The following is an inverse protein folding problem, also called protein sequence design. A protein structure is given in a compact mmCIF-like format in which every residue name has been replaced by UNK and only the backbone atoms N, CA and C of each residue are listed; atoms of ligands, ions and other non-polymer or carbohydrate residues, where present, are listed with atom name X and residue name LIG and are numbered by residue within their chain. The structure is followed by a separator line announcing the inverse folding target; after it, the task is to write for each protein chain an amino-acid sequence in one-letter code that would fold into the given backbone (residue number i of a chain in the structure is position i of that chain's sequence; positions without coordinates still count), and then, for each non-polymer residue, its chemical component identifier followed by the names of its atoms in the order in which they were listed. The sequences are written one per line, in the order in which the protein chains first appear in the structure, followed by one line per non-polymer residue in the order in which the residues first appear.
data_IF_375583259346
#
_entry.id   IF_375583259346
#
_cell.length_a   1.000
_cell.length_b   1.000
_cell.length_c   1.000
_cell.angle_alpha   90.00
_cell.angle_beta   90.00
_cell.angle_gamma   90.00
#
_symmetry.space_group_name_H-M   'P 1'
#
loop_
_entity.id
_entity.type
_entity.pdbx_description
1 polymer ?
#
# COMPACT_ATOMS: atom_id res chain seq x y z
N UNK A 1 -16.62 2.39 -15.95
CA UNK A 1 -16.04 3.54 -14.99
C UNK A 1 -17.38 4.76 -15.39
N UNK A 2 -17.50 5.82 -14.23
CA UNK A 2 -18.32 6.54 -14.50
C UNK A 2 -20.03 5.91 -15.41
N UNK A 3 -20.26 4.90 -14.36
CA UNK A 3 -21.84 4.23 -14.99
C UNK A 3 -21.13 3.49 -16.14
N UNK A 4 -20.37 3.77 -17.13
CA UNK A 4 -20.02 2.78 -17.94
C UNK A 4 -19.35 2.23 -18.42
N UNK A 5 -19.77 0.76 -18.79
CA UNK A 5 -19.54 -0.80 -19.16
C UNK A 5 -17.86 -0.43 -20.17
N UNK A 6 -17.00 -0.79 -19.80
CA UNK A 6 -16.12 -0.30 -20.19
C UNK A 6 -14.72 -1.92 -20.70
N UNK A 7 -15.58 -3.14 -20.50
CA UNK A 7 -15.20 -4.44 -20.71
C UNK A 7 -14.58 -4.30 -22.47
N UNK A 8 -15.64 -3.84 -23.69
CA UNK A 8 -15.02 -4.09 -25.06
C UNK A 8 -14.67 -2.86 -25.79
N UNK A 9 -13.80 -1.88 -24.45
CA UNK A 9 -13.59 -0.56 -25.08
C UNK A 9 -11.44 -0.89 -25.09
N UNK A 10 -10.81 -0.82 -26.04
CA UNK A 10 -9.69 -0.54 -25.72
C UNK A 10 -8.82 -0.35 -24.85
N UNK A 11 -7.85 -0.46 -23.48
CA UNK A 11 -7.23 0.50 -22.47
C UNK A 11 -7.08 1.80 -23.09
N UNK A 12 -6.16 1.98 -24.25
CA UNK A 12 -6.08 3.15 -24.45
C UNK A 12 -7.49 4.37 -24.31
N UNK A 13 -8.39 4.08 -24.83
CA UNK A 13 -9.86 4.60 -24.93
C UNK A 13 -10.69 4.79 -23.25
N UNK A 14 -10.07 4.03 -22.41
CA UNK A 14 -11.08 3.97 -21.21
C UNK A 14 -10.65 5.11 -20.09
N UNK A 15 -10.15 6.20 -20.86
CA UNK A 15 -9.75 7.49 -19.63
C UNK A 15 -8.99 7.55 -18.35
N UNK A 16 -8.16 6.43 -18.28
CA UNK A 16 -7.54 6.19 -17.27
C UNK A 16 -6.06 5.95 -16.96
N UNK A 17 -5.29 6.33 -16.40
CA UNK A 17 -3.92 6.56 -17.09
C UNK A 17 -3.28 5.79 -15.70
N UNK A 18 -1.88 4.93 -16.05
CA UNK A 18 -1.29 3.79 -15.74
C UNK A 18 -0.07 4.45 -15.26
N UNK A 19 0.85 4.46 -14.27
CA UNK A 19 1.77 4.76 -13.67
C UNK A 19 2.56 3.08 -13.21
N UNK A 20 3.54 2.95 -13.54
CA UNK A 20 4.34 1.82 -14.04
C UNK A 20 5.07 1.70 -12.53
N UNK A 21 5.54 0.56 -12.17
CA UNK A 21 6.64 0.18 -11.36
C UNK A 21 7.80 0.83 -11.79
N UNK A 22 8.41 0.71 -12.47
CA UNK A 22 9.70 1.17 -13.96
C UNK A 22 9.65 2.62 -13.66
N UNK A 23 8.28 3.05 -14.02
CA UNK A 23 8.55 4.40 -14.45
C UNK A 23 7.48 4.47 -16.13
N UNK A 24 8.50 3.51 -16.95
CA UNK A 24 8.39 3.22 -18.04
C UNK A 24 8.44 4.60 -18.87
N UNK A 25 9.66 5.53 -18.10
CA UNK A 25 9.88 7.04 -19.01
C UNK A 25 10.82 6.98 -20.66
N UNK A 26 10.41 7.31 -21.16
CA UNK A 26 11.23 7.20 -22.21
C UNK A 26 12.38 7.69 -22.29
N UNK A 27 13.84 7.05 -22.63
CA UNK A 27 14.95 7.53 -21.57
C UNK A 27 15.76 8.82 -22.68
N UNK A 28 15.55 8.81 -23.73
CA UNK A 28 15.91 9.82 -24.93
C UNK A 28 15.38 10.92 -24.79
N UNK A 29 14.39 11.40 -24.50
CA UNK A 29 13.50 12.26 -23.91
C UNK A 29 13.48 13.17 -23.18
N UNK A 30 13.08 14.71 -23.52
CA UNK A 30 13.34 15.31 -22.13
C UNK A 30 11.90 15.09 -21.05
N UNK A 31 12.16 15.49 -19.90
CA UNK A 31 11.28 15.68 -19.33
C UNK A 31 9.12 16.26 -19.61
N UNK A 32 9.77 17.03 -20.01
CA UNK A 32 8.62 18.16 -20.92
C UNK A 32 8.15 16.90 -22.04
N UNK A 33 8.87 16.45 -22.97
CA UNK A 33 8.32 15.61 -23.92
C UNK A 33 7.98 14.60 -23.53
N UNK A 34 8.35 14.05 -22.33
CA UNK A 34 7.96 12.37 -21.68
C UNK A 34 6.44 13.36 -21.32
N UNK A 35 6.17 14.03 -20.59
CA UNK A 35 4.81 14.36 -20.29
C UNK A 35 4.01 14.93 -21.82
N UNK A 36 4.66 15.28 -22.67
CA UNK A 36 3.74 15.79 -23.55
C UNK A 36 3.35 14.80 -24.55
N UNK A 37 3.96 13.55 -24.78
CA UNK A 37 3.54 12.53 -25.05
C UNK A 37 2.20 11.80 -25.82
N UNK A 38 1.52 11.52 -24.46
CA UNK A 38 0.22 11.59 -23.91
C UNK A 38 -0.88 12.51 -24.47
N UNK A 39 -0.57 13.34 -24.60
CA UNK A 39 -1.36 14.27 -25.67
C UNK A 39 -1.21 14.56 -26.95
N UNK A 40 0.08 14.35 -27.48
CA UNK A 40 0.49 14.64 -28.70
C UNK A 40 -0.19 13.07 -29.10
N UNK A 41 -0.30 12.26 -28.50
CA UNK A 41 -0.56 11.08 -29.26
C UNK A 41 -2.46 11.16 -29.66
N UNK A 42 -3.33 11.61 -28.22
CA UNK A 42 -4.26 12.31 -28.11
C UNK A 42 -5.07 13.16 -29.27
N UNK A 43 -4.36 14.45 -29.18
CA UNK A 43 -4.69 15.69 -29.59
C UNK A 43 -4.36 16.15 -31.23
N UNK A 44 -2.87 15.14 -32.00
CA UNK A 44 -2.10 15.70 -32.89
C UNK A 44 -3.19 14.45 -33.85
N UNK A 45 -3.18 14.37 -35.12
CA UNK A 45 -3.72 13.74 -36.51
C UNK A 45 -2.65 12.85 -36.89
N UNK A 46 -2.59 11.80 -37.47
CA UNK A 46 -1.41 11.27 -38.10
C UNK A 46 -0.47 12.16 -38.61
N UNK A 47 -1.40 12.93 -39.56
CA UNK A 47 -0.72 14.00 -40.37
C UNK A 47 0.24 15.44 -39.67
N UNK A 48 -0.83 15.52 -38.80
CA UNK A 48 0.07 16.59 -37.93
C UNK A 48 1.49 16.44 -37.31
N UNK A 49 1.43 14.88 -36.83
CA UNK A 49 2.27 14.17 -36.14
C UNK A 49 3.60 14.19 -36.77
N UNK A 50 3.32 14.20 -38.46
CA UNK A 50 4.50 14.35 -39.46
C UNK A 50 5.28 15.20 -39.22
N UNK A 51 6.75 15.57 -39.37
CA UNK A 51 7.60 16.77 -39.34
C UNK A 51 7.61 18.02 -39.77
N UNK A 52 6.77 17.77 -41.33
CA UNK A 52 7.15 18.53 -42.71
C UNK A 52 5.53 19.04 -42.86
N UNK A 53 5.10 17.70 -42.90
CA UNK A 53 3.59 18.18 -43.44
C UNK A 53 2.15 18.96 -42.38
N UNK A 54 2.92 18.28 -41.14
CA UNK A 54 2.35 18.86 -40.07
C UNK A 54 2.73 20.75 -40.33
N UNK A 55 3.51 20.92 -40.22
CA UNK A 55 4.01 22.18 -40.14
C UNK A 55 2.82 23.08 -40.88
N UNK A 56 2.28 22.68 -41.67
CA UNK A 56 1.06 22.90 -42.81
C UNK A 56 -0.15 23.24 -42.01
N UNK A 57 -0.26 23.07 -40.88
CA UNK A 57 -1.77 22.36 -40.12
C UNK A 57 -1.41 24.04 -39.24
N UNK A 58 -2.41 25.07 -39.59
CA UNK A 58 -2.23 26.16 -38.44
C UNK A 58 -3.00 26.02 -37.34
N UNK A 59 -3.51 24.92 -37.48
CA UNK A 59 -4.53 24.25 -35.79
C UNK A 59 -3.00 24.04 -34.96
N UNK A 60 -2.10 22.77 -35.75
CA UNK A 60 -1.14 22.33 -35.29
C UNK A 60 -0.61 23.02 -33.26
N UNK A 61 -0.41 24.70 -34.74
CA UNK A 61 0.49 25.70 -33.59
C UNK A 61 -0.23 25.65 -32.42
N UNK A 62 -0.98 26.16 -32.54
CA UNK A 62 -2.45 26.48 -31.41
C UNK A 62 -2.64 24.98 -30.19
N UNK A 63 -2.73 23.63 -30.80
CA UNK A 63 -2.80 22.23 -30.48
C UNK A 63 -1.10 22.05 -29.11
N UNK A 64 0.26 22.43 -30.07
CA UNK A 64 1.18 22.28 -29.35
C UNK A 64 1.01 23.25 -28.29
N UNK A 65 1.05 25.07 -28.38
CA UNK A 65 0.69 25.47 -27.12
C UNK A 65 -0.06 25.36 -25.57
N UNK A 66 -1.48 25.04 -26.06
CA UNK A 66 -2.25 24.12 -25.22
C UNK A 66 -1.41 22.99 -24.39
N UNK A 67 -1.17 22.05 -25.53
CA UNK A 67 -0.12 21.08 -24.62
C UNK A 67 0.74 21.16 -23.34
N UNK A 68 1.62 22.14 -24.26
CA UNK A 68 3.14 22.61 -23.29
C UNK A 68 2.32 23.21 -22.24
N UNK A 69 1.34 24.77 -22.36
CA UNK A 69 0.59 25.11 -21.17
C UNK A 69 0.34 23.84 -20.31
N UNK A 70 0.02 23.22 -20.62
CA UNK A 70 -0.84 22.31 -19.44
C UNK A 70 0.00 21.14 -18.42
N UNK A 71 1.38 20.88 -19.37
CA UNK A 71 2.42 20.29 -19.44
C UNK A 71 3.68 20.98 -18.02
N UNK A 72 3.11 22.48 -18.29
CA UNK A 72 3.48 23.60 -17.45
C UNK A 72 2.96 23.97 -16.35
N UNK A 73 1.82 23.33 -16.36
CA UNK A 73 0.96 23.93 -15.19
C UNK A 73 0.90 22.54 -14.12
N UNK A 74 1.32 21.11 -14.95
CA UNK A 74 1.56 19.96 -14.23
C UNK A 74 2.85 20.02 -13.55
N UNK A 75 3.34 20.60 -14.19
CA UNK A 75 5.52 20.47 -13.75
C UNK A 75 5.25 21.45 -12.35
N UNK A 76 4.10 22.43 -13.01
CA UNK A 76 4.13 23.30 -11.68
C UNK A 76 3.56 22.54 -10.22
N UNK A 77 2.51 22.02 -10.22
CA UNK A 77 1.57 21.12 -9.38
C UNK A 77 3.07 20.16 -8.65
N UNK A 78 3.11 19.56 -9.39
CA UNK A 78 4.79 18.25 -8.68
C UNK A 78 5.96 19.25 -8.78
N UNK A 79 6.16 20.58 -8.29
CA UNK A 79 7.35 20.73 -8.04
C UNK A 79 8.62 20.42 -8.61
N UNK A 80 8.42 20.51 -10.45
CA UNK A 80 9.60 19.86 -11.31
C UNK A 80 9.82 20.69 -12.67
N UNK A 81 9.45 21.93 -12.79
CA UNK A 81 9.30 23.17 -13.60
C UNK A 81 10.59 23.02 -13.85
N UNK A 82 11.69 23.35 -13.25
CA UNK A 82 13.28 23.33 -13.16
C UNK A 82 13.59 21.68 -13.68
N UNK A 83 13.12 21.00 -13.88
CA UNK A 83 13.72 19.91 -14.49
C UNK A 83 12.78 19.22 -15.87
N UNK A 84 12.02 20.45 -16.93
CA UNK A 84 11.76 20.03 -17.81
C UNK A 84 12.52 19.85 -18.78
N UNK A 85 13.61 20.45 -19.23
CA UNK A 85 14.67 19.70 -19.98
C UNK A 85 15.65 18.96 -19.84
N UNK A 86 15.36 18.22 -18.60
CA UNK A 86 16.65 17.42 -18.29
C UNK A 86 16.20 15.72 -18.85
N UNK A 87 16.94 15.03 -19.06
CA UNK A 87 16.45 13.24 -19.57
C UNK A 87 16.20 12.95 -17.98
N UNK A 88 15.54 11.84 -17.92
CA UNK A 88 15.40 10.66 -16.96
C UNK A 88 16.75 10.05 -16.26
N UNK A 89 17.63 10.04 -16.92
CA UNK A 89 18.64 9.24 -16.52
C UNK A 89 19.83 10.58 -15.66
N UNK A 90 19.30 11.99 -15.81
CA UNK A 90 19.43 12.96 -15.31
C UNK A 90 19.28 13.17 -13.28
N UNK A 91 18.12 12.15 -13.53
CA UNK A 91 17.10 12.31 -12.23
C UNK A 91 17.39 11.31 -11.34
N UNK A 92 16.93 11.75 -10.09
CA UNK A 92 16.51 10.97 -8.72
C UNK A 92 15.10 9.82 -9.03
N UNK A 93 15.70 8.79 -8.02
CA UNK A 93 14.36 7.68 -8.12
C UNK A 93 12.88 9.07 -8.10
N UNK A 94 12.78 9.33 -6.57
CA UNK A 94 11.59 10.37 -6.64
C UNK A 94 11.11 11.18 -7.97
N UNK A 95 12.26 11.98 -8.32
CA UNK A 95 12.18 13.01 -9.58
C UNK A 95 11.49 12.27 -10.45
N UNK A 96 12.35 11.23 -11.32
CA UNK A 96 11.46 10.35 -12.03
C UNK A 96 9.84 9.70 -11.97
N UNK A 97 9.22 9.11 -10.82
CA UNK A 97 8.42 9.00 -10.25
C UNK A 97 7.58 10.22 -10.11
N UNK A 98 7.63 11.81 -9.89
CA UNK A 98 7.14 12.48 -10.31
C UNK A 98 6.88 12.50 -11.70
N UNK A 99 7.74 12.95 -12.79
CA UNK A 99 8.06 12.85 -14.41
C UNK A 99 6.88 11.88 -14.82
N UNK A 100 6.95 10.73 -14.04
CA UNK A 100 5.91 9.52 -14.17
C UNK A 100 4.43 9.98 -14.55
N UNK A 101 4.12 10.54 -12.78
CA UNK A 101 2.78 10.88 -12.41
C UNK A 101 2.27 11.72 -13.08
N UNK A 102 3.19 12.87 -13.40
CA UNK A 102 2.99 14.28 -14.64
C UNK A 102 2.30 13.58 -16.14
N UNK A 103 3.07 12.79 -16.15
CA UNK A 103 2.73 12.17 -17.35
C UNK A 103 1.65 11.58 -17.82
N UNK A 104 0.70 11.05 -16.41
CA UNK A 104 -0.48 10.36 -16.48
C UNK A 104 -1.43 11.67 -16.00
N UNK A 105 -1.15 12.63 -15.23
CA UNK A 105 -2.00 13.55 -14.98
C UNK A 105 -2.44 14.75 -16.14
N UNK A 106 -1.34 14.64 -17.17
CA UNK A 106 -1.56 15.91 -18.32
C UNK A 106 -3.05 15.56 -18.62
N UNK A 107 -2.66 13.89 -18.60
CA UNK A 107 -4.47 13.70 -19.75
C UNK A 107 -5.73 13.80 -18.59
N UNK A 108 -5.52 14.71 -17.11
CA UNK A 108 -6.74 14.65 -16.36
C UNK A 108 -7.66 13.13 -16.64
N UNK A 109 -7.36 12.27 -16.64
CA UNK A 109 -7.60 10.58 -15.98
C UNK A 109 -8.53 10.76 -15.20
N UNK A 110 -9.74 10.11 -15.55
CA UNK A 110 -11.06 9.59 -14.25
C UNK A 110 -10.28 8.79 -12.94
N UNK A 111 -9.53 7.68 -13.39
CA UNK A 111 -8.96 7.06 -12.57
C UNK A 111 -7.06 7.69 -12.80
N UNK A 112 -6.86 6.84 -11.63
CA UNK A 112 -4.88 6.22 -12.06
C UNK A 112 -4.98 5.19 -11.42
N UNK A 113 -4.22 4.27 -12.27
CA UNK A 113 -4.14 3.11 -11.78
C UNK A 113 -2.66 2.99 -11.59
N UNK A 114 -1.99 2.71 -10.19
CA UNK A 114 -0.73 2.35 -9.69
C UNK A 114 -0.21 1.57 -9.49
N UNK A 115 1.15 0.65 -10.22
CA UNK A 115 1.37 -0.14 -9.96
C UNK A 115 2.65 -0.23 -8.95
N UNK A 116 2.72 -0.59 -8.01
CA UNK A 116 3.89 -0.73 -6.93
C UNK A 116 4.91 0.86 -7.04
N UNK A 117 4.27 2.20 -7.18
CA UNK A 117 4.98 3.28 -7.90
C UNK A 117 6.20 3.86 -6.75
N UNK A 118 6.09 3.53 -5.40
CA UNK A 118 7.35 3.28 -4.25
C UNK A 118 8.87 2.45 -4.59
N UNK A 119 7.88 0.75 -5.30
CA UNK A 119 8.92 -0.05 -4.84
C UNK A 119 10.47 -0.01 -5.19
N UNK A 120 10.68 1.21 -6.01
CA UNK A 120 12.05 1.18 -6.63
C UNK A 120 12.67 2.32 -5.89
N UNK A 121 12.51 2.71 -4.74
CA UNK A 121 12.77 3.79 -3.50
C UNK A 121 13.03 3.20 -2.40
N UNK A 122 14.55 3.90 -2.36
CA UNK A 122 15.00 3.80 -0.78
C UNK A 122 14.18 3.40 0.39
N UNK A 123 14.24 3.15 1.53
CA UNK A 123 12.65 3.59 2.49
C UNK A 123 12.79 4.95 3.36
N UNK A 124 13.95 5.93 3.13
CA UNK A 124 13.69 7.36 3.74
C UNK A 124 12.97 7.88 2.45
N UNK A 125 13.33 7.74 1.71
CA UNK A 125 12.65 8.46 0.41
C UNK A 125 11.30 8.06 -0.06
N UNK A 126 11.06 6.69 0.14
CA UNK A 126 9.66 6.48 0.25
C UNK A 126 9.13 6.58 1.49
N UNK A 127 9.28 7.07 2.58
CA UNK A 127 8.48 7.39 3.64
C UNK A 127 8.11 8.87 3.20
N UNK A 128 8.88 9.50 2.59
CA UNK A 128 8.49 11.36 1.82
C UNK A 128 7.20 11.22 0.89
N UNK A 129 7.73 10.27 -0.37
CA UNK A 129 7.08 10.48 -1.10
C UNK A 129 5.61 9.51 -0.74
N UNK A 130 5.69 8.64 0.39
CA UNK A 130 3.74 8.56 0.50
C UNK A 130 3.06 10.09 0.69
N UNK A 131 4.09 10.41 2.20
CA UNK A 131 3.15 12.10 2.37
C UNK A 131 2.88 12.27 1.27
N UNK A 132 3.67 12.71 0.30
CA UNK A 132 3.67 13.71 -0.95
C UNK A 132 2.46 13.39 -2.16
N UNK A 133 2.39 11.90 -2.25
CA UNK A 133 1.12 11.23 -2.89
C UNK A 133 -0.01 11.37 -2.18
N UNK A 134 0.21 10.81 -0.86
CA UNK A 134 -1.50 11.48 -0.19
C UNK A 134 -2.20 12.58 -0.16
N UNK A 135 -0.87 13.67 -0.10
CA UNK A 135 -1.41 15.24 -0.73
C UNK A 135 -1.53 15.57 -1.99
N UNK A 136 -1.18 15.08 -2.50
CA UNK A 136 -1.68 14.88 -4.12
C UNK A 136 -3.36 14.46 -4.36
N UNK A 137 -3.24 13.29 -4.10
CA UNK A 137 -4.48 12.16 -3.96
C UNK A 137 -5.19 13.14 -3.56
N UNK A 138 -5.40 13.99 -2.34
CA UNK A 138 -6.10 14.73 -2.01
C UNK A 138 -6.03 16.56 -2.17
N UNK A 139 -5.47 17.04 -2.73
CA UNK A 139 -5.53 17.89 -3.93
C UNK A 139 -6.04 17.68 -5.61
N UNK A 140 -6.20 16.67 -5.77
CA UNK A 140 -6.60 16.45 -6.79
C UNK A 140 -7.88 15.52 -7.11
N UNK A 141 -8.83 15.30 -5.62
CA UNK A 141 -9.42 14.73 -5.86
C UNK A 141 -10.19 13.42 -6.50
N UNK A 142 -9.13 12.57 -7.44
CA UNK A 142 -9.22 11.77 -8.32
C UNK A 142 -9.49 10.34 -7.73
N UNK A 143 -10.14 9.54 -8.41
CA UNK A 143 -9.72 7.82 -7.82
C UNK A 143 -8.83 7.27 -8.24
N UNK A 144 -7.79 6.61 -7.13
CA UNK A 144 -6.50 6.52 -7.15
C UNK A 144 -6.70 5.00 -7.13
N UNK A 145 -6.10 3.31 -7.96
CA UNK A 145 -6.29 2.52 -7.68
C UNK A 145 -4.78 2.05 -7.43
N UNK A 146 -4.34 2.03 -5.88
CA UNK A 146 -2.85 1.85 -5.62
C UNK A 146 -2.72 0.01 -5.68
N UNK A 147 -1.86 0.06 -5.92
CA UNK A 147 -1.30 -1.78 -5.78
C UNK A 147 0.13 -1.53 -5.68
N UNK A 148 0.12 -2.16 -4.29
CA UNK A 148 1.31 -2.44 -3.40
C UNK A 148 1.29 -3.81 -2.69
N UNK A 149 2.52 -4.23 -2.16
CA UNK A 149 3.09 -5.66 -1.38
C UNK A 149 3.42 -4.42 0.42
N UNK A 150 3.59 -3.57 0.48
CA UNK A 150 4.23 -2.90 1.71
C UNK A 150 2.34 -2.15 2.27
N UNK A 151 2.54 -2.87 3.73
CA UNK A 151 1.36 -2.51 4.59
C UNK A 151 1.17 -1.13 4.73
N UNK A 152 2.50 -0.68 5.42
CA UNK A 152 2.03 0.40 5.25
C UNK A 152 1.79 1.58 4.61
N UNK A 153 2.13 1.38 3.26
CA UNK A 153 1.40 2.19 2.15
C UNK A 153 0.07 2.07 2.41
N UNK A 154 -0.28 1.00 2.20
CA UNK A 154 -1.73 0.16 2.27
C UNK A 154 -2.73 1.22 3.46
N UNK A 155 -2.06 1.17 4.42
CA UNK A 155 -2.93 1.72 5.69
C UNK A 155 -2.32 3.23 5.89
N UNK A 156 -1.58 3.24 5.41
CA UNK A 156 -1.65 5.17 5.27
C UNK A 156 -2.01 5.83 4.44
N UNK A 157 -2.48 5.52 3.12
CA UNK A 157 -2.57 6.42 2.17
C UNK A 157 -4.28 5.85 1.65
N UNK A 158 -4.27 5.09 1.69
CA UNK A 158 -5.93 4.37 0.97
C UNK A 158 -7.50 5.07 1.90
N UNK A 159 -8.25 4.85 1.14
CA UNK A 159 -9.64 5.07 1.91
C UNK A 159 -10.09 3.72 2.05
N UNK A 160 -10.01 2.96 1.30
CA UNK A 160 -10.59 1.46 1.30
C UNK A 160 -9.20 0.13 1.09
N UNK A 161 -9.14 -0.90 1.37
CA UNK A 161 -8.45 -1.85 0.93
C UNK A 161 -8.69 -2.91 0.62
N UNK A 162 -8.82 -3.30 -0.85
CA UNK A 162 -8.51 -4.55 -0.74
C UNK A 162 -7.80 -5.58 -0.35
N UNK A 163 -7.76 -6.69 0.32
CA UNK A 163 -6.98 -7.84 0.79
C UNK A 163 -6.73 -9.15 -0.13
N UNK A 164 -5.50 -9.30 -1.30
CA UNK A 164 -5.69 -10.09 -2.37
C UNK A 164 -5.10 -11.55 -2.28
N UNK A 165 -5.08 -12.90 -2.27
CA UNK A 165 -4.88 -13.91 -1.73
C UNK A 165 -4.99 -14.84 -3.15
N UNK A 166 -3.97 -15.75 -3.85
CA UNK A 166 -4.60 -16.52 -4.56
C UNK A 166 -5.24 -16.24 -6.01
N UNK A 167 -5.17 -15.06 -6.41
CA UNK A 167 -6.41 -14.33 -7.37
C UNK A 167 -7.47 -14.01 -6.64
N UNK A 168 -8.26 -14.11 -5.09
CA UNK A 168 -9.49 -13.78 -4.65
C UNK A 168 -9.23 -12.42 -3.69
N UNK A 169 -10.12 -11.62 -4.03
CA UNK A 169 -10.34 -11.03 -3.10
C UNK A 169 -11.18 -11.34 -1.69
N UNK A 170 -10.45 -11.77 -0.42
CA UNK A 170 -10.51 -12.07 1.10
C UNK A 170 -11.22 -10.88 1.31
N UNK A 171 -11.18 -9.70 1.67
CA UNK A 171 -11.76 -8.83 1.98
C UNK A 171 -11.81 -7.26 1.73
N UNK A 172 -12.40 -6.36 1.42
CA UNK A 172 -12.47 -4.67 1.43
C UNK A 172 -13.03 -4.01 2.21
N UNK A 173 -12.30 -3.44 2.91
CA UNK A 173 -12.75 -2.49 3.94
C UNK A 173 -11.93 -1.36 4.41
N UNK A 174 -12.07 -0.61 5.27
CA UNK A 174 -10.66 0.74 5.59
C UNK A 174 -9.88 -0.04 6.24
N UNK A 175 -8.69 0.93 6.29
CA UNK A 175 -7.57 0.87 6.63
C UNK A 175 -8.03 -0.17 8.19
N UNK A 176 -8.84 0.72 8.97
CA UNK A 176 -9.20 0.00 10.34
C UNK A 176 -9.90 -1.07 10.67
N UNK A 177 -10.52 -1.06 10.07
CA UNK A 177 -11.82 -2.36 9.76
C UNK A 177 -10.40 -3.51 9.90
N UNK A 178 -9.90 -3.05 8.25
CA UNK A 178 -9.08 -4.79 8.20
C UNK A 178 -8.08 -5.02 8.94
N UNK A 179 -7.51 -3.89 10.15
CA UNK A 179 -6.37 -3.88 11.10
C UNK A 179 -7.17 -4.81 12.10
N UNK A 180 -8.48 -4.05 12.69
CA UNK A 180 -9.18 -4.48 13.79
C UNK A 180 -10.63 -5.85 13.52
N UNK A 181 -10.86 -5.71 12.53
CA UNK A 181 -12.09 -7.12 12.05
C UNK A 181 -11.59 -7.66 10.73
N UNK A 182 -10.32 -8.45 10.82
CA UNK A 182 -9.97 -9.01 9.80
C UNK A 182 -11.20 -10.54 9.27
N UNK A 183 -11.68 -10.44 8.46
CA UNK A 183 -12.97 -11.56 8.40
C UNK A 183 -12.20 -13.18 8.10
N UNK A 184 -11.23 -13.20 7.61
CA UNK A 184 -10.33 -14.08 7.64
C UNK A 184 -8.77 -14.29 8.48
N UNK A 185 -8.63 -15.48 8.45
CA UNK A 185 -7.06 -15.50 9.81
C UNK A 185 -5.98 -15.13 8.49
N UNK A 186 -6.24 -15.66 7.28
CA UNK A 186 -5.29 -15.23 6.26
C UNK A 186 -4.65 -13.17 6.28
N UNK A 187 -6.08 -12.73 6.49
CA UNK A 187 -6.49 -10.92 6.46
C UNK A 187 -5.31 -10.76 7.76
N UNK A 188 -6.10 -11.39 8.80
CA UNK A 188 -5.53 -10.97 9.80
C UNK A 188 -3.55 -11.52 10.28
N UNK A 189 -3.34 -12.38 9.72
CA UNK A 189 -1.76 -13.03 9.51
C UNK A 189 -1.09 -11.92 8.40
N UNK A 190 -1.35 -11.45 7.20
CA UNK A 190 -1.21 -10.86 5.95
C UNK A 190 -1.50 -9.23 6.91
N UNK A 191 -1.68 -8.99 7.68
CA UNK A 191 -1.89 -6.88 7.88
C UNK A 191 -1.64 -7.30 9.51
N UNK A 192 -0.16 -6.33 9.48
CA UNK A 192 0.52 -5.77 10.71
C UNK A 192 2.25 -6.66 10.94
N UNK A 193 2.68 -5.85 11.40
CA UNK A 193 3.76 -5.87 11.43
C UNK A 193 4.53 -5.52 12.90
N UNK A 194 4.69 -6.32 13.96
CA UNK A 194 5.17 -7.80 13.44
C UNK A 194 3.42 -8.72 13.04
N UNK A 195 3.69 -9.53 12.48
CA UNK A 195 2.37 -10.64 12.43
C UNK A 195 1.47 -10.88 13.88
N UNK A 196 0.16 -11.53 13.79
CA UNK A 196 -0.63 -11.44 14.36
C UNK A 196 -0.37 -12.83 15.27
N UNK A 197 -0.21 -13.17 16.34
CA UNK A 197 -0.02 -14.45 16.78
C UNK A 197 -1.51 -14.89 16.82
N UNK A 198 -1.11 -16.57 16.35
CA UNK A 198 -2.00 -17.49 16.06
C UNK A 198 -1.78 -19.16 17.06
N UNK A 199 -2.76 -18.93 18.13
CA UNK A 199 -2.85 -19.91 18.96
C UNK A 199 -3.67 -21.20 19.28
N UNK A 200 -3.48 -22.13 19.10
CA UNK A 200 -4.50 -23.41 19.34
C UNK A 200 -5.07 -23.50 20.42
N UNK A 201 -6.21 -23.46 20.48
CA UNK A 201 -7.28 -23.53 20.96
C UNK A 201 -8.41 -24.42 20.81
N UNK A 202 -9.05 -24.59 22.34
CA UNK A 202 -10.71 -25.00 22.20
C UNK A 202 -11.62 -24.84 22.77
N UNK A 203 -12.77 -25.12 22.14
CA UNK A 203 -14.09 -24.35 22.60
C UNK A 203 -15.03 -25.30 22.89
N UNK A 204 -15.95 -25.38 24.04
CA UNK A 204 -16.86 -26.50 24.66
C UNK A 204 -18.18 -25.56 24.55
N UNK A 205 -19.33 -26.41 24.65
CA UNK A 205 -20.61 -26.23 23.83
C UNK A 205 -20.89 -25.18 25.06
N UNK A 206 -20.93 -24.46 25.72
CA UNK A 206 -21.27 -23.61 26.63
C UNK A 206 -20.08 -22.05 25.92
N UNK A 207 -19.56 -22.51 24.88
CA UNK A 207 -18.41 -21.37 24.26
C UNK A 207 -17.29 -20.78 24.89
N UNK A 208 -17.10 -21.54 26.11
CA UNK A 208 -15.28 -21.48 26.84
C UNK A 208 -14.48 -21.59 26.21
N UNK A 209 -13.70 -20.54 25.69
CA UNK A 209 -11.98 -21.08 25.12
C UNK A 209 -10.61 -21.50 25.61
N UNK A 210 -10.56 -22.52 25.52
CA UNK A 210 -9.45 -22.80 26.90
C UNK A 210 -8.29 -22.70 25.39
N UNK A 211 -6.94 -21.97 25.65
CA UNK A 211 -5.33 -22.06 25.46
C UNK A 211 -4.89 -22.40 26.37
N UNK A 212 -3.90 -23.88 25.95
CA UNK A 212 -2.93 -24.43 27.21
C UNK A 212 -3.45 -24.94 28.15
N UNK A 213 -5.19 -25.08 28.41
CA UNK A 213 -5.60 -25.53 29.73
C UNK A 213 -5.85 -24.51 30.86
N UNK A 214 -5.89 -22.83 29.74
CA UNK A 214 -6.64 -21.68 30.35
C UNK A 214 -8.03 -21.20 30.07
N UNK A 215 -8.40 -20.69 30.55
CA UNK A 215 -9.98 -20.52 30.30
C UNK A 215 -9.74 -19.09 30.06
N UNK A 216 -9.74 -18.56 28.57
CA UNK A 216 -10.12 -17.19 28.12
C UNK A 216 -11.30 -16.74 28.84
N UNK A 217 -11.55 -15.11 28.85
CA UNK A 217 -12.51 -14.55 29.45
C UNK A 217 -13.34 -14.10 28.21
N UNK A 218 -13.16 -14.66 27.36
CA UNK A 218 -14.00 -14.35 26.11
C UNK A 218 -14.72 -15.84 25.18
N UNK A 219 -15.82 -15.65 24.88
CA UNK A 219 -16.90 -16.44 24.89
C UNK A 219 -17.02 -16.66 22.75
N UNK A 220 -16.87 -17.61 22.53
CA UNK A 220 -17.18 -18.37 21.03
C UNK A 220 -18.95 -18.49 21.27
N UNK A 221 -19.59 -17.73 20.40
CA UNK A 221 -20.72 -18.12 19.68
C UNK A 221 -20.67 -19.15 18.31
N UNK A 222 -20.81 -20.60 18.35
CA UNK A 222 -20.29 -21.11 17.21
C UNK A 222 -20.13 -22.56 18.01
N UNK A 223 -20.01 -23.52 16.87
CA UNK A 223 -19.80 -24.85 17.14
C UNK A 223 -18.63 -25.52 17.84
N UNK A 224 -19.02 -25.88 19.05
CA UNK A 224 -17.55 -26.03 19.98
C UNK A 224 -16.69 -27.58 19.12
N UNK A 225 -15.29 -27.33 19.88
CA UNK A 225 -14.45 -28.07 18.81
C UNK A 225 -12.87 -27.39 18.58
N UNK A 226 -11.83 -27.74 17.75
CA UNK A 226 -10.53 -26.64 17.94
C UNK A 226 -10.94 -25.70 16.84
N UNK A 227 -10.09 -24.40 17.96
CA UNK A 227 -10.21 -22.81 17.40
C UNK A 227 -9.00 -22.62 17.47
N UNK A 228 -8.70 -21.27 16.57
CA UNK A 228 -7.43 -20.88 16.57
C UNK A 228 -8.04 -19.38 17.39
N UNK A 229 -7.05 -19.15 18.33
CA UNK A 229 -7.04 -18.11 19.36
C UNK A 229 -6.43 -16.85 18.38
N UNK A 230 -6.17 -15.86 17.72
CA UNK A 230 -5.57 -14.63 17.01
C UNK A 230 -5.56 -13.31 17.95
N UNK A 231 -4.51 -13.12 18.13
CA UNK A 231 -4.03 -11.63 18.91
C UNK A 231 -2.63 -11.07 18.58
N UNK A 232 -3.27 -9.89 18.66
CA UNK A 232 -2.01 -8.87 18.14
C UNK A 232 -1.01 -8.45 18.85
N UNK A 233 -0.02 -8.51 18.79
CA UNK A 233 1.27 -8.01 19.85
C UNK A 233 1.08 -6.84 20.52
N UNK A 234 0.44 -6.03 20.71
CA UNK A 234 0.01 -4.70 21.64
C UNK A 234 -0.97 -5.12 22.47
N UNK A 235 -2.10 -6.20 22.11
CA UNK A 235 -2.83 -6.94 23.13
C UNK A 235 -2.10 -8.07 23.66
N UNK A 236 -0.80 -8.26 23.62
CA UNK A 236 -0.35 -9.33 24.60
C UNK A 236 0.26 -8.20 25.80
N UNK A 237 0.04 -8.50 27.07
CA UNK A 237 1.33 -7.73 28.22
C UNK A 237 2.69 -9.40 28.88
N UNK A 238 3.32 -8.53 29.41
CA UNK A 238 4.41 -9.99 29.79
C UNK A 238 4.20 -8.68 31.19
N UNK A 239 3.60 -9.92 32.35
CA UNK A 239 3.64 -9.71 33.63
C UNK A 239 4.48 -10.66 34.36
N UNK A 240 4.90 -9.71 35.51
CA UNK A 240 5.72 -10.30 36.73
C UNK A 240 5.21 -11.32 37.62
N UNK A 241 5.14 -12.63 37.53
CA UNK A 241 4.11 -13.07 39.24
C UNK A 241 2.59 -13.77 38.36
N UNK A 242 2.35 -14.63 39.67
CA UNK A 242 0.79 -15.46 39.35
C UNK A 242 -0.25 -14.29 38.90
N UNK A 243 -0.37 -14.55 37.84
CA UNK A 243 -2.03 -13.91 36.85
C UNK A 243 -2.54 -14.80 36.97
N UNK A 244 -3.71 -14.86 37.83
CA UNK A 244 -4.93 -16.28 37.23
C UNK A 244 -5.45 -16.50 36.07
N UNK A 245 -4.81 -15.22 35.01
CA UNK A 245 -5.31 -15.39 33.73
C UNK A 245 -4.14 -15.35 32.66
N UNK A 246 -2.84 -15.27 32.95
CA UNK A 246 -2.03 -15.50 32.61
C UNK A 246 -1.50 -16.73 32.04
N UNK A 247 -0.56 -16.79 30.73
CA UNK A 247 0.01 -18.34 30.46
C UNK A 247 1.78 -17.97 30.48
N UNK A 248 2.01 -19.35 31.74
CA UNK A 248 3.67 -19.18 31.66
C UNK A 248 4.36 -19.47 29.92
N UNK A 249 5.23 -18.54 29.79
CA UNK A 249 5.82 -18.12 28.76
C UNK A 249 7.67 -18.40 29.40
N UNK A 250 8.80 -18.55 28.00
CA UNK A 250 10.06 -18.35 28.52
C UNK A 250 10.54 -17.32 27.68
N UNK A 251 10.75 -16.46 27.41
CA UNK A 251 11.50 -15.39 26.98
C UNK A 251 12.93 -16.05 26.23
N UNK A 252 12.85 -16.10 24.86
CA UNK A 252 13.72 -16.53 23.49
C UNK A 252 14.64 -15.36 23.59
N UNK A 253 14.29 -13.88 23.28
CA UNK A 253 15.02 -13.06 22.49
C UNK A 253 13.83 -11.55 22.41
N UNK A 254 14.97 -10.36 22.98
CA UNK A 254 14.44 -9.58 22.68
C UNK A 254 14.84 -8.15 21.48
N UNK A 255 14.21 -8.07 21.04
CA UNK A 255 14.07 -6.97 19.67
C UNK A 255 13.67 -5.51 20.23
N UNK A 256 15.06 -4.51 20.39
CA UNK A 256 15.03 -3.05 20.56
C UNK A 256 14.91 -2.40 19.89
N UNK A 257 13.79 -1.95 19.12
CA UNK A 257 13.79 -0.79 18.06
C UNK A 257 14.11 0.28 18.27
N UNK A 258 14.47 0.90 19.43
CA UNK A 258 14.58 1.92 20.63
C UNK A 258 13.06 2.64 20.51
N UNK A 259 11.77 2.83 20.40
CA UNK A 259 10.68 3.54 19.98
C UNK A 259 9.93 2.51 20.42
N UNK A 260 9.85 1.12 20.33
CA UNK A 260 9.31 -0.71 20.28
C UNK A 260 10.32 -1.18 20.91
N UNK A 261 9.95 -2.16 21.80
CA UNK A 261 10.40 -3.27 22.33
C UNK A 261 9.64 -4.70 21.93
N UNK A 262 10.01 -5.91 21.01
CA UNK A 262 9.48 -7.12 20.85
C UNK A 262 10.03 -7.85 21.80
N UNK A 263 9.39 -8.53 22.63
CA UNK A 263 9.81 -10.01 23.01
C UNK A 263 8.93 -11.20 22.59
N UNK A 264 10.53 -12.04 22.11
CA UNK A 264 9.76 -13.25 21.16
C UNK A 264 9.63 -14.20 22.89
N UNK A 265 8.71 -14.96 22.91
CA UNK A 265 8.59 -15.88 23.66
C UNK A 265 8.30 -16.96 23.35
N UNK A 266 8.18 -18.07 24.00
CA UNK A 266 7.52 -19.59 23.61
C UNK A 266 6.52 -20.13 24.76
N UNK A 267 5.79 -20.38 24.64
CA UNK A 267 4.28 -20.82 25.53
C UNK A 267 4.69 -22.50 25.14
N UNK A 268 3.91 -23.21 26.27
CA UNK A 268 4.48 -24.22 26.87
C UNK A 268 5.75 -25.26 26.83
N UNK A 269 5.60 -25.88 27.92
CA UNK A 269 6.76 -26.65 28.23
C UNK A 269 6.53 -27.71 29.15
N UNK A 270 4.98 -27.88 28.62
CA UNK A 270 3.89 -29.44 29.06
C UNK A 270 4.13 -30.56 28.38
N UNK A 271 4.01 -31.77 28.93
CA UNK A 271 3.86 -32.74 27.71
C UNK A 271 3.86 -33.51 26.17
N UNK A 272 3.38 -32.00 25.77
CA UNK A 272 3.70 -32.43 24.37
C UNK A 272 4.61 -31.09 23.52
N UNK A 273 5.71 -31.78 23.14
CA UNK A 273 7.34 -30.90 22.76
C UNK A 273 6.62 -29.90 21.28
N UNK A 274 5.67 -29.37 21.53
CA UNK A 274 5.69 -28.09 20.45
C UNK A 274 5.78 -26.93 21.13
N UNK A 275 6.78 -26.15 21.01
CA UNK A 275 6.93 -24.72 21.45
C UNK A 275 6.22 -24.29 20.48
N UNK A 276 4.85 -23.20 21.04
CA UNK A 276 4.38 -22.43 19.98
C UNK A 276 5.24 -20.98 20.37
N UNK A 277 5.50 -20.26 19.53
CA UNK A 277 6.10 -18.54 19.79
C UNK A 277 5.26 -18.01 19.88
N UNK A 278 5.19 -16.81 20.55
CA UNK A 278 4.58 -15.77 20.75
C UNK A 278 5.54 -14.33 20.18
N UNK A 279 4.78 -12.96 19.76
CA UNK A 279 5.35 -11.49 19.69
C UNK A 279 4.71 -10.63 20.83
N UNK A 280 5.14 -9.95 22.18
CA UNK A 280 4.71 -9.17 22.62
C UNK A 280 5.43 -7.77 22.14
N UNK A 281 4.40 -6.87 22.18
CA UNK A 281 4.59 -5.63 21.58
C UNK A 281 5.19 -4.83 23.59
N UNK A 282 5.66 -4.57 23.85
CA UNK A 282 6.82 -3.84 24.85
C UNK A 282 6.53 -2.31 25.01
N UNK A 283 6.59 -1.48 25.98
CA UNK A 283 7.25 -0.30 26.26
C UNK A 283 8.48 -0.51 26.56
N UNK A 284 9.26 1.05 26.32
CA UNK A 284 10.44 0.79 26.53
C UNK A 284 10.73 0.80 27.91
N UNK A 285 10.30 0.78 28.53
CA UNK A 285 10.20 1.13 30.20
C UNK A 285 9.81 0.00 31.14
N UNK A 286 9.89 -1.11 30.03
CA UNK A 286 9.77 -2.19 30.88
C UNK A 286 11.12 -3.13 30.70
N UNK A 287 12.10 -2.28 30.20
CA UNK A 287 13.89 -2.35 30.18
C UNK A 287 14.31 -3.25 31.63
N UNK A 288 13.75 -2.94 32.99
CA UNK A 288 14.48 -3.37 34.19
C UNK A 288 13.34 -4.52 34.76
N UNK A 289 12.90 -5.50 33.66
CA UNK A 289 12.88 -7.07 34.85
C UNK A 289 13.57 -8.11 33.82
#
# INVERSE_FOLDING_TARGET
IDGRNVAGIRPSARDLAMVFQSYALYPHLSVERNMMTPLLLRDLSLLERLPLLGRLSPARGRKLRSIQAAVKETARTLKIEQLLQRKPGQLSGGQRQRVALGRAMVRKPVAFLMDEPLSNLDAALRVHMRAELAELHRALGATFIYVTHDQAEALTMSNRIAVMMGGNILQVATPEDIYDEPCDLRVAEFIGSPKINTLPATADADGHIAVFGRILPQRLVGTPGAVTVAVRPEHLRIGAGDCDQGLDARIIYKENLGADVFVHAALGGGITDVEHRVIVRSSPETRSE
#
